data_IF_175263371133
#
_entry.id   IF_175263371133
#
_cell.length_a   1.000
_cell.length_b   1.000
_cell.length_c   1.000
_cell.angle_alpha   90.00
_cell.angle_beta   90.00
_cell.angle_gamma   90.00
#
_symmetry.space_group_name_H-M   'P 1'
#
loop_
_entity.id
_entity.type
_entity.pdbx_description
1 polymer ?
#
# COMPACT_ATOMS: atom_id res chain seq x y z
N UNK A 1 8.14 -10.22 -33.91
CA UNK A 1 8.75 -10.90 -32.48
C UNK A 1 7.04 -11.02 -31.51
N UNK A 2 6.51 -12.32 -31.24
CA UNK A 2 5.59 -12.62 -30.36
C UNK A 2 5.89 -12.03 -28.60
N UNK A 3 5.59 -10.59 -28.15
CA UNK A 3 5.78 -10.28 -26.99
C UNK A 3 6.11 -11.74 -26.13
N UNK A 4 6.68 -12.05 -25.41
CA UNK A 4 6.73 -12.96 -23.92
C UNK A 4 6.19 -12.56 -23.07
N UNK A 5 4.83 -12.99 -23.01
CA UNK A 5 3.97 -12.44 -21.38
C UNK A 5 4.40 -12.80 -20.47
N UNK A 6 4.23 -11.94 -19.10
CA UNK A 6 4.76 -12.72 -17.96
C UNK A 6 3.70 -11.95 -16.74
N UNK A 7 3.59 -12.62 -15.82
CA UNK A 7 3.04 -11.50 -14.52
C UNK A 7 3.15 -10.37 -14.26
N UNK A 8 3.88 -10.05 -14.50
CA UNK A 8 4.68 -8.36 -14.42
C UNK A 8 4.36 -7.66 -15.51
N UNK A 9 3.91 -8.01 -16.56
CA UNK A 9 3.65 -7.12 -17.81
C UNK A 9 1.88 -7.11 -17.42
N UNK A 10 1.45 -7.97 -16.99
CA UNK A 10 0.01 -8.09 -16.78
C UNK A 10 -1.09 -7.25 -15.51
N UNK A 11 0.26 -7.37 -14.40
CA UNK A 11 0.16 -6.33 -13.40
C UNK A 11 0.56 -4.93 -14.19
N UNK A 12 1.27 -4.42 -14.82
CA UNK A 12 1.59 -3.21 -15.22
C UNK A 12 0.37 -2.99 -16.18
N UNK A 13 -0.16 -3.32 -17.19
CA UNK A 13 -1.14 -3.01 -17.84
C UNK A 13 -2.72 -3.19 -17.14
N UNK A 14 -3.08 -4.09 -16.09
CA UNK A 14 -4.08 -3.73 -15.09
C UNK A 14 -3.59 -2.31 -14.30
N UNK A 15 -2.60 -1.80 -14.17
CA UNK A 15 -2.29 -0.35 -13.21
C UNK A 15 -2.65 0.16 -14.19
N UNK A 16 -2.35 0.49 -15.81
CA UNK A 16 -2.35 1.58 -16.86
C UNK A 16 -4.12 1.26 -16.95
N UNK A 17 -4.47 0.18 -16.88
CA UNK A 17 -5.92 0.18 -17.29
C UNK A 17 -6.89 0.95 -16.17
N UNK A 18 -6.55 0.43 -14.96
CA UNK A 18 -7.08 0.95 -13.47
C UNK A 18 -6.87 2.45 -13.73
N UNK A 19 -5.94 3.16 -13.90
CA UNK A 19 -5.21 4.54 -14.03
C UNK A 19 -6.75 5.40 -14.43
N UNK A 20 -6.66 5.07 -16.05
CA UNK A 20 -7.91 5.86 -16.73
C UNK A 20 -9.41 5.24 -16.14
N UNK A 21 -9.69 4.16 -15.71
CA UNK A 21 -11.28 3.93 -16.01
C UNK A 21 -11.73 2.92 -14.84
N UNK A 22 -10.61 3.39 -13.62
CA UNK A 22 -10.80 2.53 -12.00
C UNK A 22 -10.28 1.16 -12.17
N UNK A 23 -10.10 0.69 -11.08
CA UNK A 23 -9.78 -0.70 -10.91
C UNK A 23 -10.74 -1.68 -11.03
N UNK A 24 -12.21 -1.27 -10.30
CA UNK A 24 -13.40 -1.85 -10.42
C UNK A 24 -14.16 -2.53 -12.19
N UNK A 25 -13.71 -1.32 -12.98
CA UNK A 25 -13.69 -1.53 -14.58
C UNK A 25 -12.81 -2.38 -15.32
N UNK A 26 -11.68 -2.86 -14.79
CA UNK A 26 -10.62 -3.38 -15.60
C UNK A 26 -11.43 -4.86 -15.72
N UNK A 27 -11.26 -5.49 -16.98
CA UNK A 27 -11.52 -6.54 -17.61
C UNK A 27 -10.72 -7.41 -18.32
N UNK A 28 -10.51 -8.60 -18.23
CA UNK A 28 -9.48 -9.43 -18.37
C UNK A 28 -9.44 -8.88 -19.94
N UNK A 29 -10.46 -8.73 -21.05
CA UNK A 29 -10.76 -8.97 -22.29
C UNK A 29 -10.16 -7.19 -22.74
N UNK A 30 -9.82 -6.32 -21.35
CA UNK A 30 -9.61 -4.94 -21.85
C UNK A 30 -7.85 -5.23 -21.46
N UNK A 31 -7.27 -5.72 -20.49
CA UNK A 31 -5.76 -6.19 -20.15
C UNK A 31 -5.63 -6.65 -21.22
N UNK A 32 -6.30 -7.89 -22.10
CA UNK A 32 -5.48 -8.99 -23.34
C UNK A 32 -5.51 -7.72 -24.54
N UNK A 33 -6.22 -6.80 -24.72
CA UNK A 33 -6.39 -5.98 -25.93
C UNK A 33 -5.38 -4.79 -25.64
N UNK A 34 -4.74 -4.44 -24.60
CA UNK A 34 -4.00 -3.50 -24.17
C UNK A 34 -2.40 -4.28 -24.16
N UNK A 35 -2.23 -5.02 -24.03
CA UNK A 35 -0.65 -6.14 -24.32
C UNK A 35 -1.13 -6.70 -25.49
N UNK A 36 -1.63 -6.60 -26.61
CA UNK A 36 -1.69 -7.03 -28.06
C UNK A 36 -2.11 -8.53 -28.41
N UNK A 37 -2.70 -8.89 -26.86
CA UNK A 37 -2.70 -10.58 -26.93
C UNK A 37 -4.09 -11.20 -27.10
N UNK A 38 -4.47 -12.10 -27.12
CA UNK A 38 -5.63 -13.54 -27.33
C UNK A 38 -6.17 -13.62 -25.43
N UNK A 39 -7.35 -13.04 -24.85
CA UNK A 39 -7.77 -13.18 -22.92
C UNK A 39 -7.03 -15.15 -22.95
N UNK A 40 -7.39 -15.98 -24.18
CA UNK A 40 -6.80 -17.38 -23.73
C UNK A 40 -5.15 -17.13 -22.97
N UNK A 41 -4.81 -16.84 -23.46
CA UNK A 41 -3.27 -16.37 -23.35
C UNK A 41 -3.02 -16.02 -21.86
N UNK A 42 -3.58 -14.73 -20.73
CA UNK A 42 -3.94 -14.39 -20.06
C UNK A 42 -3.88 -16.02 -18.53
N UNK A 43 -4.55 -16.66 -19.13
CA UNK A 43 -5.06 -18.10 -18.29
C UNK A 43 -4.07 -18.80 -17.91
N UNK A 44 -2.66 -18.42 -19.03
CA UNK A 44 -1.28 -18.71 -18.07
C UNK A 44 -0.47 -18.62 -17.14
N UNK A 45 -1.31 -17.24 -16.62
CA UNK A 45 -0.32 -16.52 -15.76
C UNK A 45 -1.34 -16.37 -14.70
N UNK A 46 -3.05 -16.39 -14.63
CA UNK A 46 -3.89 -15.70 -13.87
C UNK A 46 -4.72 -17.00 -13.97
N UNK A 47 -5.49 -17.12 -13.01
CA UNK A 47 -7.11 -18.31 -12.86
C UNK A 47 -7.46 -17.54 -13.17
N UNK A 48 -8.19 -16.10 -13.06
CA UNK A 48 -9.50 -15.03 -13.09
C UNK A 48 -9.20 -13.77 -12.45
N UNK A 49 -9.92 -13.02 -13.16
CA UNK A 49 -10.27 -11.74 -12.33
C UNK A 49 -9.51 -11.28 -10.90
N UNK A 50 -10.57 -12.53 -10.32
CA UNK A 50 -10.16 -11.97 -8.45
C UNK A 50 -8.29 -12.53 -8.47
N UNK A 51 -7.85 -13.81 -9.52
CA UNK A 51 -6.75 -14.40 -8.85
C UNK A 51 -5.62 -13.26 -9.57
N UNK A 52 -6.00 -12.12 -10.39
CA UNK A 52 -5.20 -10.53 -10.84
C UNK A 52 -5.08 -10.05 -9.78
N UNK A 53 -6.53 -9.74 -8.85
CA UNK A 53 -6.88 -8.90 -7.71
C UNK A 53 -5.48 -9.15 -6.84
N UNK A 54 -5.52 -10.36 -6.57
CA UNK A 54 -5.28 -10.92 -5.20
C UNK A 54 -3.54 -10.61 -5.58
N UNK A 55 -2.47 -11.29 -6.71
CA UNK A 55 -1.63 -10.74 -7.17
C UNK A 55 -0.84 -9.28 -7.63
N UNK A 56 -2.16 -8.38 -7.94
CA UNK A 56 -2.18 -6.70 -7.44
C UNK A 56 -2.08 -6.69 -6.51
N UNK A 57 -2.43 -6.85 -5.45
CA UNK A 57 -2.50 -6.58 -4.02
C UNK A 57 -1.01 -7.02 -3.42
N UNK A 58 -0.80 -7.94 -3.60
CA UNK A 58 0.99 -8.99 -3.33
C UNK A 58 1.91 -7.97 -3.67
N UNK A 59 1.69 -7.78 -5.49
CA UNK A 59 3.35 -6.89 -5.47
C UNK A 59 2.59 -5.52 -4.77
N UNK A 60 1.89 -4.82 -4.88
CA UNK A 60 1.36 -3.47 -4.28
C UNK A 60 2.37 -3.55 -2.49
N UNK A 61 1.75 -4.50 -1.99
CA UNK A 61 2.14 -4.74 -0.55
C UNK A 61 4.12 -5.37 -0.78
N UNK A 62 4.48 -5.56 -1.09
CA UNK A 62 6.11 -6.03 -1.66
C UNK A 62 6.70 -4.83 -2.43
N UNK A 63 5.85 -3.76 -3.01
CA UNK A 63 6.74 -2.52 -3.05
C UNK A 63 6.45 -1.92 -2.45
N UNK A 64 5.37 -1.66 -1.12
CA UNK A 64 5.24 -0.65 0.11
C UNK A 64 6.44 -1.26 0.78
N UNK A 65 6.58 -2.42 1.23
CA UNK A 65 7.40 -3.00 1.81
C UNK A 65 9.06 -2.71 1.72
N UNK A 66 9.23 -2.63 0.28
CA UNK A 66 10.74 -2.35 0.12
C UNK A 66 10.25 -0.99 -0.04
N UNK A 67 9.38 0.28 -0.32
CA UNK A 67 10.28 1.28 0.03
C UNK A 67 10.09 2.18 1.52
N UNK A 68 9.09 1.33 2.54
CA UNK A 68 9.60 1.59 3.75
C UNK A 68 10.87 0.82 4.13
N UNK A 69 11.41 -0.36 3.65
CA UNK A 69 13.04 -0.89 4.12
C UNK A 69 13.77 0.44 3.99
N UNK A 70 13.65 0.49 2.89
CA UNK A 70 14.90 1.64 2.45
C UNK A 70 14.79 2.93 2.90
N UNK A 71 13.64 3.32 3.27
CA UNK A 71 13.52 4.80 3.59
C UNK A 71 13.79 4.56 5.70
N UNK A 72 13.82 3.70 6.08
CA UNK A 72 14.24 3.57 7.74
C UNK A 72 15.65 3.18 7.85
N UNK A 73 16.37 2.98 6.70
CA UNK A 73 18.45 2.48 6.47
C UNK A 73 18.45 3.65 7.86
N UNK A 74 19.44 3.33 8.22
CA UNK A 74 20.14 4.13 9.61
C UNK A 74 19.34 5.31 10.21
N UNK A 75 17.93 4.88 10.38
CA UNK A 75 17.42 5.67 11.35
C UNK A 75 16.77 4.55 12.44
N UNK A 76 16.28 5.27 13.76
CA UNK A 76 15.49 4.06 14.92
C UNK A 76 14.87 5.21 15.20
N UNK A 77 13.91 4.26 16.25
CA UNK A 77 12.88 5.44 17.44
C UNK A 77 11.79 5.57 16.36
N UNK A 78 11.80 7.44 17.18
CA UNK A 78 10.62 8.43 16.50
C UNK A 78 11.24 8.65 14.99
N UNK A 79 12.45 8.87 14.93
CA UNK A 79 12.77 9.33 13.19
C UNK A 79 12.77 8.15 12.07
N UNK A 80 12.48 6.46 12.75
CA UNK A 80 12.39 5.73 11.82
C UNK A 80 10.49 5.61 11.56
N UNK A 81 10.09 5.87 13.01
CA UNK A 81 8.24 5.56 12.70
C UNK A 81 7.63 7.27 11.85
N UNK A 82 8.49 8.62 11.70
CA UNK A 82 8.14 9.35 11.45
C UNK A 82 8.33 8.89 9.44
N UNK A 83 9.44 8.22 9.55
CA UNK A 83 10.03 7.97 7.67
C UNK A 83 9.46 6.94 7.27
N UNK A 84 8.82 5.96 8.60
CA UNK A 84 7.56 4.73 8.03
C UNK A 84 6.28 5.58 7.75
N UNK A 85 5.56 6.06 8.34
CA UNK A 85 4.80 6.82 8.18
C UNK A 85 4.53 8.23 6.42
N UNK A 86 5.73 8.85 6.84
CA UNK A 86 5.36 9.55 5.35
C UNK A 86 5.71 8.93 4.41
N UNK A 87 6.33 7.35 4.19
CA UNK A 87 6.97 6.98 3.38
C UNK A 87 5.38 6.02 2.92
N UNK A 88 5.03 5.83 4.07
CA UNK A 88 3.11 5.06 4.01
C UNK A 88 2.49 6.60 2.93
N UNK A 89 2.25 7.35 3.07
CA UNK A 89 1.17 8.38 2.68
C UNK A 89 1.61 8.54 1.47
N UNK A 90 3.12 8.67 1.13
CA UNK A 90 3.55 9.21 -0.02
C UNK A 90 3.29 8.04 -1.01
N UNK A 91 3.84 7.03 -0.98
CA UNK A 91 3.46 5.49 -1.38
C UNK A 91 1.79 5.52 -1.77
N UNK A 92 0.71 5.53 -1.34
CA UNK A 92 -0.53 5.52 -1.51
C UNK A 92 -1.06 6.81 -2.13
N UNK A 93 -0.27 8.11 -2.00
CA UNK A 93 -0.74 9.06 -2.49
C UNK A 93 -0.34 9.01 -4.48
N UNK A 94 0.74 8.52 -4.31
CA UNK A 94 1.35 8.27 -5.69
C UNK A 94 0.70 6.99 -6.38
N UNK A 95 0.10 6.17 -5.68
CA UNK A 95 0.08 4.92 -6.59
C UNK A 95 -1.43 4.45 -5.86
N UNK A 96 -2.45 5.02 -5.99
CA UNK A 96 -4.00 4.83 -5.57
C UNK A 96 -4.44 3.93 -5.76
N UNK A 97 -4.11 3.05 -7.61
CA UNK A 97 -4.63 1.93 -7.87
C UNK A 97 -3.41 0.98 -7.21
N UNK A 98 -2.59 0.84 -6.74
CA UNK A 98 -2.25 0.14 -6.44
C UNK A 98 -2.29 -0.25 -4.60
N UNK A 99 -2.62 1.10 -4.16
CA UNK A 99 -3.01 1.36 -2.59
C UNK A 99 -4.53 0.62 -2.69
N UNK A 100 -5.29 1.08 -3.53
CA UNK A 100 -7.41 0.57 -3.18
C UNK A 100 -6.68 -1.24 -3.49
N UNK A 101 -6.00 -1.45 -4.38
CA UNK A 101 -5.65 -3.05 -4.61
C UNK A 101 -4.89 -3.51 -3.00
N UNK A 102 -4.39 -3.21 -2.40
CA UNK A 102 -4.24 -3.40 -0.76
C UNK A 102 -5.62 -3.76 -0.10
N UNK A 103 -6.45 -3.00 -0.29
CA UNK A 103 -8.00 -3.00 0.84
C UNK A 103 -8.64 -3.89 -0.32
N UNK A 104 -8.37 -4.61 -1.22
CA UNK A 104 -9.43 -5.09 -1.53
C UNK A 104 -9.79 -6.78 -1.16
N UNK A 105 -10.95 -7.24 -0.60
CA UNK A 105 -11.66 -7.83 -0.31
C UNK A 105 -11.06 -9.45 -0.78
N UNK A 106 -10.76 -9.61 -1.98
CA UNK A 106 -10.26 -10.78 -2.29
C UNK A 106 -8.99 -11.38 -2.09
N UNK A 107 -7.91 -10.02 -0.87
CA UNK A 107 -6.85 -10.82 -0.47
C UNK A 107 -7.85 -11.47 0.82
N UNK A 108 -8.28 -11.40 1.17
CA UNK A 108 -8.76 -12.52 2.34
C UNK A 108 -8.70 -13.95 1.76
N UNK A 109 -7.85 -14.74 2.59
CA UNK A 109 -7.70 -15.87 3.59
C UNK A 109 -7.03 -16.72 2.14
N UNK A 110 -5.59 -16.37 1.96
CA UNK A 110 -4.83 -17.39 1.36
C UNK A 110 -3.28 -17.32 2.21
N UNK A 111 -2.72 -18.20 2.54
CA UNK A 111 -1.93 -18.08 3.85
C UNK A 111 -0.56 -17.51 3.18
N UNK A 112 0.04 -17.49 2.01
CA UNK A 112 0.80 -16.66 1.33
C UNK A 112 0.63 -15.01 1.42
N UNK A 113 -0.42 -14.89 1.74
CA UNK A 113 -1.22 -13.55 1.55
C UNK A 113 -0.48 -13.01 2.82
N UNK A 114 -0.70 -13.58 3.85
CA UNK A 114 -0.45 -13.68 5.73
C UNK A 114 1.14 -12.75 5.51
N UNK A 115 2.12 -13.26 5.27
CA UNK A 115 3.35 -12.79 5.14
C UNK A 115 3.64 -11.65 4.55
N UNK A 116 2.91 -11.10 3.22
CA UNK A 116 3.27 -9.67 2.36
C UNK A 116 2.28 -8.51 3.78
N UNK A 117 1.06 -9.33 4.09
CA UNK A 117 0.42 -8.11 4.98
C UNK A 117 0.62 -7.75 6.19
N UNK A 118 1.53 -8.64 6.35
CA UNK A 118 2.22 -8.70 8.09
C UNK A 118 3.62 -7.55 7.72
N UNK A 119 4.03 -7.79 6.67
CA UNK A 119 5.30 -6.84 6.24
C UNK A 119 5.58 -5.54 7.14
N UNK A 120 4.56 -4.45 7.42
CA UNK A 120 4.70 -3.14 7.58
C UNK A 120 4.25 -3.49 8.81
N UNK A 121 3.77 -4.08 9.30
CA UNK A 121 3.48 -4.27 10.75
C UNK A 121 4.83 -4.76 11.78
N UNK A 122 5.28 -6.08 11.06
CA UNK A 122 7.03 -6.39 11.51
C UNK A 122 7.24 -5.83 11.76
N UNK A 123 7.68 -4.65 10.43
CA UNK A 123 8.66 -3.37 10.44
C UNK A 123 8.39 -2.36 11.65
N UNK A 124 7.45 -2.10 12.11
CA UNK A 124 6.94 -0.89 12.98
C UNK A 124 7.19 -1.53 13.99
N UNK A 125 7.13 -3.15 14.78
CA UNK A 125 6.81 -3.55 15.85
C UNK A 125 8.12 -3.68 15.87
N UNK A 126 9.57 -4.32 14.75
CA UNK A 126 10.89 -4.36 15.43
C UNK A 126 11.73 -2.62 15.88
N UNK A 127 10.64 -1.73 15.04
CA UNK A 127 10.76 -0.45 15.43
C UNK A 127 10.47 0.14 17.26
N UNK A 128 9.23 -0.65 17.61
CA UNK A 128 8.71 -0.45 18.72
C UNK A 128 9.20 -1.08 19.64
N UNK A 129 10.21 -2.56 19.52
CA UNK A 129 11.03 -3.27 20.08
C UNK A 129 11.64 -2.18 21.54
N UNK A 130 12.56 -1.04 20.80
CA UNK A 130 12.97 -0.52 21.90
C UNK A 130 12.47 0.06 23.27
N UNK A 131 11.30 0.35 23.13
CA UNK A 131 10.05 0.96 24.03
C UNK A 131 9.99 -0.07 24.94
N UNK A 132 9.84 -1.36 24.93
CA UNK A 132 9.64 -2.69 25.69
C UNK A 132 8.14 -2.20 26.25
N UNK A 133 7.17 -2.21 25.04
CA UNK A 133 6.07 -2.25 25.43
C UNK A 133 4.92 -3.40 25.44
N UNK A 134 4.49 -4.03 26.08
CA UNK A 134 3.39 -4.96 26.01
C UNK A 134 2.62 -5.18 24.96
N UNK A 135 2.66 -6.65 24.34
CA UNK A 135 2.50 -7.02 23.24
C UNK A 135 0.98 -5.93 22.58
N UNK A 136 0.02 -6.27 23.66
CA UNK A 136 -1.18 -5.81 23.31
C UNK A 136 -0.95 -3.96 23.19
N UNK A 137 -0.03 -3.02 23.79
CA UNK A 137 0.48 -2.04 23.54
C UNK A 137 0.90 -1.67 22.23
N UNK A 138 1.69 -2.41 22.42
CA UNK A 138 2.58 -2.81 20.90
C UNK A 138 1.20 -2.78 19.51
N UNK A 139 0.46 -3.65 19.61
CA UNK A 139 -1.00 -4.04 18.34
C UNK A 139 -2.07 -2.41 18.69
N UNK A 140 -1.98 -1.96 19.87
CA UNK A 140 -2.63 -0.68 19.60
C UNK A 140 -2.33 0.45 18.91
N UNK A 141 -1.09 0.42 19.24
CA UNK A 141 0.00 1.48 18.74
C UNK A 141 -0.21 1.57 16.96
N UNK A 142 0.00 0.42 16.81
CA UNK A 142 0.04 -0.11 15.00
C UNK A 142 -1.15 0.21 14.74
N UNK A 143 -1.91 -0.39 15.60
CA UNK A 143 -3.65 0.04 14.79
C UNK A 143 -3.89 1.39 14.45
N UNK A 144 -3.91 2.41 15.77
CA UNK A 144 -3.88 3.64 15.96
C UNK A 144 -3.16 4.72 14.62
N UNK A 145 -1.62 3.91 14.36
CA UNK A 145 -1.02 4.54 13.74
C UNK A 145 -1.44 4.14 12.03
N UNK A 146 -1.44 3.06 11.93
CA UNK A 146 -2.59 2.90 10.26
C UNK A 146 -3.52 3.50 10.09
N UNK A 147 -4.40 3.77 11.39
CA UNK A 147 -5.28 4.35 11.06
C UNK A 147 -5.70 5.88 10.80
N UNK A 148 -4.28 6.25 11.40
CA UNK A 148 -4.10 7.99 11.05
C UNK A 148 -3.62 7.95 9.61
N UNK A 149 -2.72 7.25 8.90
CA UNK A 149 -1.94 7.21 8.12
C UNK A 149 -3.44 7.12 6.96
N UNK A 150 -3.93 5.78 7.50
CA UNK A 150 -4.88 5.37 5.86
C UNK A 150 -6.33 6.89 5.77
N UNK A 151 -6.50 7.19 6.97
CA UNK A 151 -7.68 8.29 7.08
C UNK A 151 -6.72 9.32 6.33
N UNK A 152 -5.38 9.80 6.54
CA UNK A 152 -4.78 10.71 5.67
C UNK A 152 -5.21 10.54 4.57
N UNK A 153 -4.04 9.31 3.89
CA UNK A 153 -3.68 9.20 2.64
C UNK A 153 -5.48 9.31 1.64
N UNK A 154 -6.87 8.30 2.37
CA UNK A 154 -7.82 8.01 1.94
C UNK A 154 -8.06 9.83 1.48
N UNK A 155 -8.37 10.66 2.49
CA UNK A 155 -8.93 12.20 2.10
C UNK A 155 -8.08 12.83 1.26
N UNK A 156 -6.88 12.59 1.15
CA UNK A 156 -5.86 13.64 -0.05
C UNK A 156 -6.28 12.59 -1.07
N UNK A 157 -6.13 11.49 -1.47
CA UNK A 157 -6.85 10.76 -3.02
C UNK A 157 -8.11 10.93 -3.17
N UNK A 158 -8.72 11.37 -2.30
CA UNK A 158 -9.96 11.77 -2.97
C UNK A 158 -10.15 13.08 -2.52
N UNK A 159 -9.15 14.05 -3.17
CA UNK A 159 -9.75 14.97 -3.02
C UNK A 159 -10.44 16.49 -2.00
N UNK A 160 -10.17 15.92 -0.44
CA UNK A 160 -11.42 16.21 0.59
C UNK A 160 -10.45 17.25 0.78
N UNK A 161 -9.11 17.20 1.06
CA UNK A 161 -8.58 18.76 1.52
C UNK A 161 -8.64 19.46 0.93
N UNK A 162 -9.79 20.55 0.58
CA UNK A 162 -10.76 21.30 -0.14
C UNK A 162 -10.48 23.29 0.30
N UNK A 163 -9.51 23.18 1.16
CA UNK A 163 -8.93 24.75 2.27
C UNK A 163 -7.45 24.99 1.27
N UNK A 164 -7.21 25.59 0.42
CA UNK A 164 -6.29 25.23 -0.07
C UNK A 164 -5.09 26.84 0.38
N UNK A 165 -5.66 26.91 1.36
CA UNK A 165 -5.12 28.45 1.80
C UNK A 165 -3.95 28.00 3.08
N UNK A 166 -4.16 26.51 3.83
CA UNK A 166 -2.99 26.08 4.57
C UNK A 166 -1.98 24.54 3.57
N UNK A 167 -1.54 24.46 3.88
CA UNK A 167 -0.48 23.43 3.26
C UNK A 167 -1.14 22.23 4.12
N UNK A 168 -1.84 20.93 2.96
CA UNK A 168 -2.39 20.00 3.67
C UNK A 168 -0.97 18.86 3.79
N UNK A 169 0.99 19.42 3.78
CA UNK A 169 1.51 18.71 4.59
C UNK A 169 2.00 18.60 5.64
N UNK A 170 1.78 20.52 6.49
CA UNK A 170 2.06 20.84 7.54
C UNK A 170 0.78 20.04 8.48
N UNK A 171 -0.44 19.75 7.66
CA UNK A 171 -1.70 19.18 8.57
C UNK A 171 -0.88 17.72 8.90
N UNK A 172 -0.30 17.40 7.92
CA UNK A 172 0.15 15.70 8.23
C UNK A 172 1.07 15.59 9.19
N UNK A 173 2.22 16.33 9.14
CA UNK A 173 3.30 16.89 10.26
C UNK A 173 3.06 16.76 11.37
N UNK A 174 1.67 17.94 11.69
CA UNK A 174 1.51 18.56 13.13
C UNK A 174 0.62 17.27 13.56
N UNK A 175 -0.25 16.56 12.77
CA UNK A 175 -0.83 15.66 13.38
C UNK A 175 -0.43 13.88 13.62
N UNK A 176 0.56 13.96 12.95
CA UNK A 176 1.78 12.50 13.21
C UNK A 176 2.69 12.93 14.52
N UNK A 177 2.94 13.82 14.49
CA UNK A 177 3.92 14.52 15.55
C UNK A 177 2.70 14.47 16.81
N UNK A 178 1.68 15.24 17.18
CA UNK A 178 1.12 14.88 18.08
C UNK A 178 0.25 13.61 17.90
N UNK A 179 0.11 12.37 17.23
CA UNK A 179 -0.29 11.44 17.71
C UNK A 179 1.22 10.35 18.04
N UNK A 180 2.29 10.78 17.89
CA UNK A 180 3.65 10.04 18.45
C UNK A 180 4.20 10.21 19.58
N UNK A 181 3.79 11.58 19.96
CA UNK A 181 4.07 11.84 21.53
C UNK A 181 3.10 11.18 21.70
N UNK A 182 1.43 11.42 21.44
CA UNK A 182 0.55 10.94 22.67
C UNK A 182 0.51 9.34 22.86
N UNK A 183 1.53 9.36 21.97
CA UNK A 183 1.88 7.70 21.98
C UNK A 183 2.69 7.00 22.81
N UNK A 184 3.75 8.09 23.47
CA UNK A 184 5.25 8.11 23.99
C UNK A 184 5.73 7.62 22.98
N UNK A 185 6.19 8.11 21.53
CA UNK A 185 7.13 7.16 20.77
C UNK A 185 7.77 8.87 20.61
N UNK A 186 7.98 9.70 21.36
CA UNK A 186 9.64 10.62 21.18
C UNK A 186 10.71 9.89 21.35
#
# INVERSE_FOLDING_TARGET
MKKKIDNEKIIHATIDLATKQGLLNVSLNGIAANLGIKTPSLYNHISGIEDLYRQLGIYSLDLLEKEVVQSVLGFSKHDALIRIANTYVTFAIQNPVLYHAIENPYLKNTQDISKAKEAIVLIIQSVLKVYNFTIEKEIKIIRVLRSYLHGFASLYIADLFNIKTVDVDESFDLGLNALLSGLGLD
#
